data_IF_377759650577
#
_entry.id   IF_377759650577
#
_cell.length_a   1.000
_cell.length_b   1.000
_cell.length_c   1.000
_cell.angle_alpha   90.00
_cell.angle_beta   90.00
_cell.angle_gamma   90.00
#
_symmetry.space_group_name_H-M   'P 1'
#
loop_
_entity.id
_entity.type
_entity.pdbx_description
1 polymer ?
#
# COMPACT_ATOMS: atom_id res chain seq x y z
N UNK A 1 -4.29 15.40 5.85
CA UNK A 1 -3.28 13.81 6.33
C UNK A 1 -4.62 13.58 7.22
N UNK A 2 -4.65 11.66 6.79
CA UNK A 2 -5.20 10.84 7.06
C UNK A 2 -4.36 10.10 7.92
N UNK A 3 -4.73 9.38 9.08
CA UNK A 3 -3.99 7.65 9.41
C UNK A 3 -4.96 7.32 10.15
N UNK A 4 -4.90 5.85 9.66
CA UNK A 4 -6.07 4.79 9.83
C UNK A 4 -5.21 3.56 10.44
N UNK A 5 -4.72 3.66 11.49
CA UNK A 5 -3.71 1.98 11.61
C UNK A 5 -4.46 0.77 11.52
N UNK A 6 -6.01 1.27 12.01
CA UNK A 6 -7.20 0.00 12.32
C UNK A 6 -7.19 -0.84 10.49
N UNK A 7 -6.82 0.23 9.52
CA UNK A 7 -6.88 -0.20 8.14
C UNK A 7 -5.63 -0.35 7.21
N UNK A 8 -4.36 0.14 8.23
CA UNK A 8 -3.23 -0.13 8.22
C UNK A 8 -2.55 0.81 6.90
N UNK A 9 -3.28 2.13 6.89
CA UNK A 9 -2.29 2.60 5.68
C UNK A 9 -2.59 4.34 6.50
N UNK A 10 -1.96 4.97 5.92
CA UNK A 10 -1.93 6.90 5.95
C UNK A 10 -1.41 7.45 4.35
N UNK A 11 -2.13 8.65 4.38
CA UNK A 11 -2.63 9.27 3.32
C UNK A 11 -1.86 10.68 3.74
N UNK A 12 -0.80 10.80 3.18
CA UNK A 12 0.16 11.43 3.16
C UNK A 12 -0.49 13.07 1.89
N UNK A 13 0.17 14.31 2.36
CA UNK A 13 -0.13 15.60 1.59
C UNK A 13 -0.04 15.79 0.61
N UNK A 14 0.58 14.99 0.10
CA UNK A 14 0.80 14.97 -1.10
C UNK A 14 0.69 13.84 -2.31
N UNK A 15 -0.09 13.01 -1.63
CA UNK A 15 -1.51 12.18 -1.88
C UNK A 15 -0.67 10.86 -2.17
N UNK A 16 0.28 10.39 -1.35
CA UNK A 16 0.71 9.28 -1.25
C UNK A 16 -0.01 8.18 -0.48
N UNK A 17 -0.36 7.46 -1.11
CA UNK A 17 -1.07 6.39 0.42
C UNK A 17 -0.07 5.90 0.63
N UNK A 18 0.89 5.59 1.91
CA UNK A 18 1.47 4.87 2.64
C UNK A 18 1.16 3.41 3.48
N UNK A 19 1.23 2.46 2.97
CA UNK A 19 0.83 0.93 4.08
C UNK A 19 2.33 0.83 4.92
N UNK A 20 1.53 -0.13 5.88
CA UNK A 20 2.25 -0.34 6.42
C UNK A 20 3.57 -1.59 6.83
N UNK A 21 2.88 -2.80 6.00
CA UNK A 21 3.54 -3.20 4.95
C UNK A 21 4.71 -2.52 4.04
N UNK A 22 5.10 -1.18 4.00
CA UNK A 22 6.30 -0.77 3.07
C UNK A 22 5.59 -0.36 2.02
N UNK A 23 4.54 -1.20 1.52
CA UNK A 23 4.37 -0.70 0.47
C UNK A 23 3.83 1.22 0.17
N UNK A 24 3.68 1.41 -1.22
CA UNK A 24 3.14 2.60 -1.44
C UNK A 24 2.12 2.70 -2.55
N UNK A 25 1.25 3.45 -2.94
CA UNK A 25 -0.06 4.32 -4.08
C UNK A 25 0.49 5.49 -4.50
N UNK A 26 1.41 5.58 -5.13
CA UNK A 26 1.52 6.86 -5.74
C UNK A 26 0.29 7.78 -5.95
N UNK A 27 0.44 9.57 -6.10
CA UNK A 27 -0.74 9.99 -6.69
C UNK A 27 -0.92 9.68 -8.16
N UNK A 28 -0.28 9.30 -9.19
CA UNK A 28 -0.39 8.98 -10.63
C UNK A 28 -1.04 7.20 -10.25
N UNK A 29 -1.80 7.02 -9.29
CA UNK A 29 -1.74 5.34 -9.20
C UNK A 29 -0.43 3.95 -9.48
N UNK A 30 0.61 4.37 -9.41
CA UNK A 30 2.01 3.51 -9.60
C UNK A 30 1.92 2.54 -8.46
N UNK A 31 2.14 1.71 -8.14
CA UNK A 31 2.53 0.86 -7.24
C UNK A 31 3.72 0.26 -6.93
N UNK A 32 4.24 0.92 -5.21
CA UNK A 32 5.47 0.71 -5.12
C UNK A 32 5.32 -1.00 -4.11
N UNK A 33 5.71 -1.72 -4.81
CA UNK A 33 6.01 -3.27 -4.28
C UNK A 33 6.32 -3.27 -2.61
N UNK A 34 5.75 -3.92 -1.34
CA UNK A 34 6.56 -3.75 -0.16
C UNK A 34 7.75 -4.45 0.10
N UNK A 35 8.51 -3.79 0.71
CA UNK A 35 9.96 -4.03 1.06
C UNK A 35 10.09 -5.66 1.40
N UNK A 36 9.08 -6.41 2.60
CA UNK A 36 9.03 -7.91 2.43
C UNK A 36 8.67 -8.96 1.60
N UNK A 37 9.74 -9.95 0.87
CA UNK A 37 8.99 -10.46 0.49
C UNK A 37 7.23 -11.00 0.97
N UNK A 38 6.20 -10.50 0.42
CA UNK A 38 4.72 -11.45 0.41
C UNK A 38 5.65 -12.35 0.73
N UNK A 39 4.88 -13.57 0.90
CA UNK A 39 4.46 -14.79 1.25
C UNK A 39 3.50 -14.90 -0.17
N UNK A 40 4.47 -14.86 -1.48
CA UNK A 40 3.90 -14.87 -2.62
C UNK A 40 3.27 -15.85 -3.45
N UNK A 41 2.61 -16.46 -1.93
CA UNK A 41 1.62 -18.00 -2.59
C UNK A 41 0.21 -16.87 -3.06
N UNK A 42 -0.27 -16.54 -3.76
CA UNK A 42 -1.32 -16.53 -4.85
C UNK A 42 -2.30 -15.90 -4.46
N UNK A 43 -2.29 -14.46 -4.43
CA UNK A 43 -3.37 -13.97 -4.22
C UNK A 43 -3.31 -14.06 -6.18
N UNK A 44 -4.20 -14.51 -6.66
CA UNK A 44 -4.94 -14.69 -8.06
C UNK A 44 -5.64 -13.65 -8.19
N UNK A 45 -5.78 -12.83 -9.47
CA UNK A 45 -6.30 -11.90 -9.73
C UNK A 45 -7.86 -12.06 -9.61
N UNK A 46 -8.99 -11.97 -8.59
CA UNK A 46 -10.44 -12.24 -8.60
C UNK A 46 -10.91 -12.50 -10.02
N UNK A 47 -11.43 -13.12 -10.87
CA UNK A 47 -12.42 -13.59 -12.22
C UNK A 47 -13.77 -12.91 -11.64
#
# INVERSE_FOLDING_TARGET
MAHHPEQGWSLLCNGVLVFEDTGDLLPDGQVIAPHRPLDAERVAPAA
#
